data_IF_814149794539
#
_entry.id   IF_814149794539
#
_cell.length_a   1.000
_cell.length_b   1.000
_cell.length_c   1.000
_cell.angle_alpha   90.00
_cell.angle_beta   90.00
_cell.angle_gamma   90.00
#
_symmetry.space_group_name_H-M   'P 1'
#
loop_
_entity.id
_entity.type
_entity.pdbx_description
1 polymer ?
#
# COMPACT_ATOMS: atom_id res chain seq x y z
N UNK A 1 -0.71 -31.29 22.16
CA UNK A 1 0.32 -30.54 21.03
C UNK A 1 -0.04 -29.29 20.04
N UNK A 2 -1.18 -28.99 20.14
CA UNK A 2 -1.80 -27.72 19.18
C UNK A 2 -1.22 -26.57 20.09
N UNK A 3 -0.68 -26.20 21.34
CA UNK A 3 -0.51 -25.03 21.82
C UNK A 3 1.58 -24.92 21.95
N UNK A 4 2.08 -25.94 22.21
CA UNK A 4 3.29 -25.55 22.32
C UNK A 4 4.31 -26.30 20.78
N UNK A 5 4.93 -25.68 20.73
CA UNK A 5 5.92 -25.88 19.48
C UNK A 5 6.33 -24.41 18.96
N UNK A 6 6.83 -24.68 17.31
CA UNK A 6 7.11 -23.36 16.98
C UNK A 6 5.33 -23.76 15.81
N UNK A 7 5.36 -24.53 15.39
CA UNK A 7 4.02 -24.47 14.75
C UNK A 7 2.95 -24.72 15.35
N UNK A 8 2.76 -24.18 16.65
CA UNK A 8 2.38 -24.46 18.41
C UNK A 8 0.96 -23.12 17.70
N UNK A 9 -0.11 -22.72 18.37
CA UNK A 9 -1.21 -21.60 18.08
C UNK A 9 -0.80 -20.12 18.27
N UNK A 10 0.42 -20.46 19.92
CA UNK A 10 0.65 -19.22 20.48
C UNK A 10 1.55 -18.65 19.56
N UNK A 11 2.22 -19.41 18.67
CA UNK A 11 3.02 -18.67 17.99
C UNK A 11 2.83 -18.71 16.34
N UNK A 12 2.69 -19.46 15.93
CA UNK A 12 1.77 -19.22 14.45
C UNK A 12 0.63 -18.11 14.46
N UNK A 13 -0.33 -18.28 15.20
CA UNK A 13 -1.05 -17.15 15.54
C UNK A 13 -1.52 -16.03 16.29
N UNK A 14 -1.00 -15.99 17.40
CA UNK A 14 -0.93 -14.85 18.36
C UNK A 14 0.45 -14.03 18.53
N UNK A 15 1.52 -14.51 17.96
CA UNK A 15 2.78 -13.29 18.07
C UNK A 15 3.01 -13.00 17.24
N UNK A 16 2.88 -13.53 15.64
CA UNK A 16 2.88 -13.13 14.31
C UNK A 16 1.47 -13.46 13.56
N UNK A 17 0.72 -12.14 12.88
CA UNK A 17 0.03 -12.56 12.17
C UNK A 17 0.48 -12.22 10.15
N UNK A 18 -0.01 -12.47 9.25
CA UNK A 18 0.30 -11.56 8.16
C UNK A 18 -0.99 -10.55 8.31
N UNK A 19 -0.79 -9.15 8.00
CA UNK A 19 -1.21 -7.90 7.84
C UNK A 19 -0.94 -7.38 6.40
N UNK A 20 -2.22 -6.91 5.91
CA UNK A 20 -3.02 -5.99 5.42
C UNK A 20 -2.30 -4.62 4.90
N UNK A 21 -1.93 -4.05 3.99
CA UNK A 21 -1.23 -3.08 3.52
C UNK A 21 0.32 -3.14 4.21
N UNK A 22 0.58 -3.82 3.54
CA UNK A 22 2.50 -4.13 3.68
C UNK A 22 3.04 -5.14 1.96
N UNK A 23 3.90 -4.56 2.28
CA UNK A 23 4.87 -5.06 0.82
C UNK A 23 6.41 -5.08 1.60
N UNK A 24 7.01 -5.64 -0.02
CA UNK A 24 8.37 -6.31 0.25
C UNK A 24 8.88 -5.96 -1.07
N UNK A 25 10.14 -5.00 -0.84
CA UNK A 25 10.52 -5.25 -2.18
C UNK A 25 12.20 -5.35 -1.58
N UNK A 26 13.35 -5.21 -3.29
CA UNK A 26 14.90 -4.96 -3.14
C UNK A 26 15.10 -3.40 -2.30
N UNK A 27 16.25 -3.46 -1.49
CA UNK A 27 16.47 -2.43 -1.31
C UNK A 27 18.18 -1.59 -2.30
N UNK A 28 17.77 -0.17 -2.54
CA UNK A 28 19.41 0.04 -3.18
C UNK A 28 19.33 1.05 -2.57
N UNK A 29 20.97 1.74 -2.70
CA UNK A 29 21.44 2.58 -2.38
C UNK A 29 20.82 4.27 -2.69
N UNK A 30 20.41 4.87 -2.08
CA UNK A 30 19.84 6.54 -2.63
C UNK A 30 20.24 7.54 -2.19
N UNK A 31 21.68 7.87 -2.41
CA UNK A 31 23.28 9.24 -1.93
C UNK A 31 22.51 10.35 -1.72
N UNK A 32 21.33 10.85 -2.66
CA UNK A 32 20.62 12.15 -2.81
C UNK A 32 19.34 12.12 -1.74
N UNK A 33 19.08 10.83 -0.39
CA UNK A 33 17.65 11.28 0.14
C UNK A 33 18.28 11.30 2.16
N UNK A 34 17.42 12.86 2.27
CA UNK A 34 17.55 12.75 3.61
C UNK A 34 17.39 11.69 4.73
N UNK A 35 17.76 11.73 5.72
CA UNK A 35 17.85 11.04 6.68
C UNK A 35 16.10 10.16 7.08
N UNK A 36 15.96 10.97 6.70
CA UNK A 36 14.26 11.02 7.12
C UNK A 36 13.05 10.26 5.83
N UNK A 37 13.58 10.34 4.81
CA UNK A 37 13.15 10.16 3.84
C UNK A 37 13.50 8.39 3.12
N UNK A 38 13.01 7.71 2.25
CA UNK A 38 12.75 6.77 2.03
C UNK A 38 12.12 6.80 0.34
N UNK A 39 12.76 5.64 -0.62
CA UNK A 39 12.20 5.66 -2.32
C UNK A 39 11.44 4.33 -1.99
N UNK A 40 9.99 4.75 -2.75
CA UNK A 40 9.13 3.88 -2.84
C UNK A 40 8.78 3.75 -3.93
N UNK A 41 8.64 2.45 -4.90
CA UNK A 41 8.11 1.93 -6.05
C UNK A 41 6.93 2.79 -6.10
N UNK A 42 6.83 3.51 -7.21
CA UNK A 42 5.58 4.20 -7.76
C UNK A 42 4.50 3.13 -7.49
N UNK A 43 4.36 1.80 -8.11
CA UNK A 43 3.73 0.98 -8.32
C UNK A 43 2.92 -0.37 -6.97
N UNK A 44 4.26 -0.04 -5.87
CA UNK A 44 3.91 0.07 -4.63
C UNK A 44 2.92 0.77 -3.87
N UNK A 45 3.46 2.03 -3.95
CA UNK A 45 2.78 2.84 -3.31
C UNK A 45 1.41 2.92 -3.95
N UNK A 46 1.16 2.88 -5.19
CA UNK A 46 0.00 3.18 -5.49
C UNK A 46 -0.83 2.02 -4.72
N UNK A 47 -0.44 0.50 -4.53
CA UNK A 47 -1.07 -0.75 -3.84
C UNK A 47 -1.35 -0.22 -2.46
N UNK A 48 -0.62 0.18 -2.07
CA UNK A 48 -0.76 0.72 -0.28
C UNK A 48 -1.30 1.89 0.08
N UNK A 49 -1.57 2.58 -0.66
CA UNK A 49 -2.19 3.50 -0.63
C UNK A 49 -3.84 3.69 -1.30
N UNK A 50 -3.90 2.39 -1.48
CA UNK A 50 -5.29 2.41 -2.60
C UNK A 50 -6.13 2.64 -2.08
N UNK A 51 -6.91 2.96 -0.87
CA UNK A 51 -8.28 3.26 0.29
C UNK A 51 -7.93 4.52 0.07
N UNK A 52 -7.22 5.54 0.12
CA UNK A 52 -6.68 6.61 0.55
C UNK A 52 -6.71 8.07 -0.94
N UNK A 53 -6.14 7.43 -2.08
CA UNK A 53 -6.61 7.35 -3.78
C UNK A 53 -7.92 7.29 -3.88
N UNK A 54 -8.92 6.40 -3.47
CA UNK A 54 -10.48 6.43 -3.91
C UNK A 54 -10.93 7.48 -3.18
N UNK A 55 -10.66 8.00 -1.39
CA UNK A 55 -10.95 9.15 -1.31
C UNK A 55 -10.59 9.96 -1.63
N UNK A 56 -10.03 10.77 -2.00
CA UNK A 56 -9.28 11.29 -2.81
C UNK A 56 -9.75 11.64 -4.06
N UNK A 57 -10.15 10.83 -4.83
CA UNK A 57 -10.25 10.89 -6.36
C UNK A 57 -12.19 11.25 -5.99
N UNK A 58 -12.88 10.37 -5.25
CA UNK A 58 -14.12 10.57 -5.09
C UNK A 58 -14.22 12.33 -4.04
N UNK A 59 -13.55 12.99 -3.68
CA UNK A 59 -13.26 14.40 -2.65
C UNK A 59 -13.15 15.35 -3.95
N UNK A 60 -12.07 14.98 -5.00
CA UNK A 60 -12.07 15.75 -6.13
C UNK A 60 -12.90 15.41 -6.92
N UNK A 61 -14.29 14.86 -7.18
CA UNK A 61 -15.19 14.82 -7.85
C UNK A 61 -14.74 14.25 -8.99
N UNK A 62 -13.89 13.45 -9.18
CA UNK A 62 -13.07 12.63 -10.69
C UNK A 62 -13.92 11.11 -10.61
N UNK A 63 -14.03 10.79 -9.61
CA UNK A 63 -14.80 9.19 -9.64
C UNK A 63 -16.28 9.71 -9.11
N UNK A 64 -17.06 8.95 -9.56
CA UNK A 64 -18.45 9.15 -9.16
C UNK A 64 -19.15 8.22 -8.29
N UNK A 65 -17.90 6.85 -8.54
CA UNK A 65 -18.27 5.83 -7.63
C UNK A 65 -17.16 5.14 -7.10
N UNK A 66 -16.93 4.26 -6.26
CA UNK A 66 -16.01 3.43 -5.90
C UNK A 66 -15.54 2.56 -6.81
N UNK A 67 -16.17 1.92 -7.71
CA UNK A 67 -16.31 1.12 -8.79
C UNK A 67 -15.34 1.50 -10.02
N UNK A 68 -15.83 2.87 -10.45
CA UNK A 68 -15.00 3.63 -11.25
C UNK A 68 -13.53 4.11 -11.04
N UNK A 69 -13.53 4.22 -9.71
CA UNK A 69 -12.20 4.65 -9.00
C UNK A 69 -11.32 3.67 -9.24
N UNK A 70 -12.06 2.54 -8.60
CA UNK A 70 -11.26 1.06 -8.86
C UNK A 70 -10.94 1.06 -10.31
N UNK A 71 -11.12 1.03 -11.18
CA UNK A 71 -11.16 0.97 -12.61
C UNK A 71 -10.10 1.66 -12.95
N UNK A 72 -9.96 3.03 -12.29
CA UNK A 72 -8.83 4.27 -12.81
C UNK A 72 -7.83 3.24 -12.12
N UNK A 73 -7.37 3.18 -11.19
CA UNK A 73 -6.30 2.70 -10.66
C UNK A 73 -5.91 1.51 -11.05
N UNK A 74 -6.45 0.32 -11.63
CA UNK A 74 -6.52 -0.86 -12.06
C UNK A 74 -5.75 -0.32 -13.97
N UNK A 75 -6.39 1.24 -14.03
CA UNK A 75 -5.87 1.44 -15.54
C UNK A 75 -4.29 2.09 -15.24
N UNK A 76 -3.99 2.55 -14.52
CA UNK A 76 -2.86 3.46 -13.91
C UNK A 76 -2.85 4.79 -14.63
N UNK A 77 -4.25 5.63 -14.69
CA UNK A 77 -4.56 6.49 -15.72
C UNK A 77 -3.38 7.63 -15.19
N UNK A 78 -3.47 9.13 -15.62
CA UNK A 78 -2.27 9.67 -15.02
C UNK A 78 -3.20 10.53 -13.76
N UNK A 79 -4.26 10.87 -13.67
CA UNK A 79 -4.70 11.73 -12.73
C UNK A 79 -4.30 10.69 -11.37
N UNK A 80 -4.21 8.92 -11.30
CA UNK A 80 -4.47 8.63 -9.90
C UNK A 80 -2.91 8.97 -9.95
N UNK A 81 -1.89 8.61 -10.62
CA UNK A 81 -0.68 9.30 -10.47
C UNK A 81 -0.37 10.74 -9.62
N UNK A 82 -0.70 11.68 -9.70
CA UNK A 82 -0.96 12.64 -9.82
C UNK A 82 -1.70 13.22 -7.98
N UNK A 83 -2.73 12.39 -7.99
CA UNK A 83 -3.29 12.20 -6.59
C UNK A 83 -2.33 11.26 -5.73
N UNK A 84 -1.48 10.40 -6.27
CA UNK A 84 -0.55 9.64 -5.41
C UNK A 84 0.25 10.55 -4.78
N UNK A 85 0.74 11.48 -5.79
CA UNK A 85 1.85 12.63 -4.94
C UNK A 85 0.84 13.46 -3.89
N UNK A 86 0.00 13.65 -3.89
CA UNK A 86 -0.18 14.47 -2.75
C UNK A 86 -0.99 13.86 -1.40
N UNK A 87 -0.68 12.27 -1.64
CA UNK A 87 -1.19 11.28 0.09
C UNK A 87 0.06 11.56 0.44
#
# INVERSE_FOLDING_TARGET
>A
DMLKGKQGRFRQNLLGKRVDYSGRSVIVTGPELKLHQCGLPKKMALELFKPFIYARLDAKGLSMTLKQAKKWVEKERKEVWDILDEV
#
